data_IF_903706908476
#
_entry.id   IF_903706908476
#
_cell.length_a   1.000
_cell.length_b   1.000
_cell.length_c   1.000
_cell.angle_alpha   90.00
_cell.angle_beta   90.00
_cell.angle_gamma   90.00
#
_symmetry.space_group_name_H-M   'P 1'
#
loop_
_entity.id
_entity.type
_entity.pdbx_description
1 polymer ?
#
# COMPACT_ATOMS: atom_id res chain seq x y z
N UNK A 1 -33.39 -27.46 -1.67
CA UNK A 1 -32.45 -28.52 -1.27
C UNK A 1 -32.27 -27.44 0.33
N UNK A 2 -32.87 -28.08 1.30
CA UNK A 2 -32.68 -27.51 2.95
C UNK A 2 -31.79 -25.69 3.07
N UNK A 3 -32.05 -25.24 3.32
CA UNK A 3 -31.59 -23.60 4.21
C UNK A 3 -31.63 -23.89 5.30
N UNK A 4 -30.19 -24.67 5.67
CA UNK A 4 -29.97 -24.75 7.07
C UNK A 4 -29.25 -22.84 7.79
N UNK A 5 -30.23 -22.65 8.92
CA UNK A 5 -30.16 -21.27 9.84
C UNK A 5 -28.34 -21.31 9.89
N UNK A 6 -27.49 -19.79 9.41
CA UNK A 6 -25.94 -19.90 10.09
C UNK A 6 -26.47 -19.72 11.57
N UNK A 7 -25.84 -20.62 12.49
CA UNK A 7 -25.80 -20.20 13.70
C UNK A 7 -23.97 -19.47 13.74
N UNK A 8 -24.62 -18.67 14.23
CA UNK A 8 -23.49 -17.76 14.82
C UNK A 8 -22.99 -18.02 16.04
N UNK A 9 -22.23 -18.82 16.38
CA UNK A 9 -21.50 -18.90 17.05
C UNK A 9 -20.51 -17.44 17.90
N UNK A 10 -21.40 -16.75 18.76
CA UNK A 10 -20.67 -16.07 19.37
C UNK A 10 -19.95 -16.45 20.18
N UNK A 11 -18.72 -16.95 19.76
CA UNK A 11 -17.36 -16.73 20.13
C UNK A 11 -17.05 -15.55 20.95
N UNK A 12 -17.09 -15.02 22.06
CA UNK A 12 -16.63 -13.93 22.96
C UNK A 12 -14.96 -14.08 23.05
N UNK A 13 -14.65 -14.95 22.43
CA UNK A 13 -12.92 -15.18 22.21
C UNK A 13 -12.67 -14.60 20.92
N UNK A 14 -11.46 -13.51 21.22
CA UNK A 14 -10.80 -12.98 20.35
C UNK A 14 -10.00 -13.55 18.85
N UNK A 15 -9.99 -13.52 17.63
CA UNK A 15 -9.50 -14.15 16.94
C UNK A 15 -8.37 -13.50 16.82
N UNK A 16 -6.93 -13.93 16.55
CA UNK A 16 -5.58 -13.95 16.65
C UNK A 16 -5.27 -14.04 15.31
N UNK A 17 -4.90 -12.93 14.68
CA UNK A 17 -3.98 -12.63 13.56
C UNK A 17 -2.57 -13.32 14.07
N UNK A 18 -2.43 -14.13 14.68
CA UNK A 18 -1.00 -15.39 14.05
C UNK A 18 -0.60 -16.54 13.45
N UNK A 19 0.10 -16.66 12.87
CA UNK A 19 0.59 -17.96 12.26
C UNK A 19 -1.24 -19.23 11.61
N UNK A 20 -1.27 -19.37 12.89
CA UNK A 20 -2.11 -20.46 13.36
C UNK A 20 -3.78 -20.21 12.95
N UNK A 21 -4.15 -18.56 13.16
CA UNK A 21 -5.23 -17.64 12.49
C UNK A 21 -5.28 -17.58 11.34
N UNK A 22 -3.95 -17.64 10.58
CA UNK A 22 -3.82 -16.92 9.08
C UNK A 22 -4.22 -18.45 8.81
N UNK A 23 -3.74 -19.50 8.50
CA UNK A 23 -3.88 -20.90 8.53
C UNK A 23 -5.29 -21.26 8.67
N UNK A 24 -6.18 -20.70 9.49
CA UNK A 24 -7.90 -20.50 9.64
C UNK A 24 -8.16 -20.31 9.02
N UNK A 25 -8.34 -19.02 8.00
CA UNK A 25 -8.97 -18.10 7.27
C UNK A 25 -8.40 -18.66 5.93
N UNK A 26 -7.56 -19.12 5.81
CA UNK A 26 -6.82 -19.98 4.46
C UNK A 26 -7.64 -21.05 4.18
N UNK A 27 -7.68 -21.86 5.50
CA UNK A 27 -8.55 -23.12 5.26
C UNK A 27 -10.30 -22.57 4.60
N UNK A 28 -10.59 -21.85 5.81
CA UNK A 28 -11.67 -21.67 5.52
C UNK A 28 -12.17 -20.87 3.86
N UNK A 29 -11.23 -20.04 3.41
CA UNK A 29 -11.26 -19.33 1.72
C UNK A 29 -10.77 -20.49 0.84
N UNK A 30 -10.60 -21.35 1.40
CA UNK A 30 -9.84 -22.55 0.34
C UNK A 30 -8.59 -22.17 -0.32
N UNK A 31 -7.91 -21.53 0.08
CA UNK A 31 -6.46 -20.61 -0.10
C UNK A 31 -6.85 -19.24 -0.85
N UNK A 32 -7.65 -18.37 -0.40
CA UNK A 32 -8.27 -16.86 -1.28
C UNK A 32 -9.15 -17.30 -2.37
N UNK A 33 -9.82 -18.67 -2.01
CA UNK A 33 -10.84 -18.91 -3.70
C UNK A 33 -11.76 -18.74 -3.09
N UNK A 34 -11.97 -18.40 -2.04
CA UNK A 34 -14.11 -18.40 -1.64
C UNK A 34 -13.40 -16.75 -1.06
N UNK A 35 -15.11 -16.45 -0.54
CA UNK A 35 -15.36 -15.27 0.26
C UNK A 35 -15.63 -15.77 1.65
N UNK A 36 -15.13 -15.13 2.89
CA UNK A 36 -15.23 -15.66 4.16
C UNK A 36 -15.41 -14.14 4.85
N UNK A 37 -16.19 -14.26 5.83
CA UNK A 37 -16.11 -13.26 7.42
C UNK A 37 -15.14 -14.36 8.43
N UNK A 38 -14.50 -13.63 9.11
CA UNK A 38 -13.76 -13.91 10.08
C UNK A 38 -14.30 -12.87 11.45
N UNK A 39 -15.15 -13.12 12.67
CA UNK A 39 -15.18 -12.69 13.19
C UNK A 39 -14.38 -11.82 14.47
N UNK A 40 -14.19 -11.18 15.33
CA UNK A 40 -13.82 -10.05 16.62
C UNK A 40 -11.97 -10.24 16.29
N UNK A 41 -11.94 -9.71 14.91
CA UNK A 41 -10.52 -9.95 14.53
C UNK A 41 -9.67 -9.08 15.38
N UNK A 42 -9.65 -7.51 15.04
CA UNK A 42 -9.29 -6.40 15.33
C UNK A 42 -9.55 -6.15 17.01
N UNK A 43 -8.47 -5.73 17.65
CA UNK A 43 -8.51 -5.10 19.17
C UNK A 43 -8.91 -3.75 19.25
N UNK A 44 -9.32 -3.43 20.48
CA UNK A 44 -9.88 -2.31 20.53
C UNK A 44 -9.47 -1.09 20.27
N UNK A 45 -7.74 -1.24 20.65
CA UNK A 45 -7.05 -0.67 20.41
C UNK A 45 -6.84 0.48 18.91
N UNK A 46 -6.50 -1.41 18.18
CA UNK A 46 -6.36 -1.20 16.47
C UNK A 46 -7.73 -0.21 15.98
N UNK A 47 -8.60 -0.46 16.05
CA UNK A 47 -9.77 0.25 15.82
C UNK A 47 -9.37 1.28 15.85
N UNK A 48 -9.38 1.59 17.29
CA UNK A 48 -9.46 3.23 17.56
C UNK A 48 -8.44 3.70 16.88
N UNK A 49 -6.92 3.16 16.89
CA UNK A 49 -5.87 4.06 16.42
C UNK A 49 -5.66 3.92 14.69
N UNK A 50 -6.68 2.70 14.01
CA UNK A 50 -6.56 2.81 12.61
C UNK A 50 -7.66 3.94 12.44
N UNK A 51 -8.63 4.61 13.09
CA UNK A 51 -9.87 5.48 12.47
C UNK A 51 -8.73 6.95 12.75
N UNK A 52 -8.37 7.14 13.88
CA UNK A 52 -7.22 8.16 13.92
C UNK A 52 -6.20 8.76 13.00
N UNK A 53 -5.72 7.15 12.58
CA UNK A 53 -4.35 7.46 11.79
C UNK A 53 -5.22 8.09 10.21
N UNK A 54 -6.48 7.01 9.95
CA UNK A 54 -7.11 7.60 8.64
C UNK A 54 -7.34 8.84 8.63
N UNK A 55 -7.79 9.67 9.69
CA UNK A 55 -8.32 11.31 9.88
C UNK A 55 -7.20 11.57 9.60
N UNK A 56 -6.04 11.29 10.00
CA UNK A 56 -4.89 12.29 9.72
C UNK A 56 -4.32 12.24 8.54
N UNK A 57 -4.77 11.04 7.75
CA UNK A 57 -4.24 11.10 6.32
C UNK A 57 -5.21 12.10 5.60
N UNK A 58 -6.88 12.24 5.98
CA UNK A 58 -7.74 13.07 5.38
C UNK A 58 -6.89 14.55 5.54
N UNK A 59 -7.15 14.83 7.27
CA UNK A 59 -6.22 16.16 7.58
C UNK A 59 -4.99 16.28 6.70
N UNK A 60 -3.90 15.72 6.48
CA UNK A 60 -3.17 15.90 4.71
C UNK A 60 -3.45 16.14 3.70
N UNK A 61 -4.63 15.55 3.55
CA UNK A 61 -5.14 15.45 1.81
C UNK A 61 -6.11 16.86 1.95
N UNK A 62 -6.88 17.35 2.86
CA UNK A 62 -7.20 18.56 2.97
C UNK A 62 -6.44 19.85 3.56
N UNK A 63 -5.27 19.62 3.59
CA UNK A 63 -4.56 20.78 4.04
C UNK A 63 -3.53 20.62 2.93
N UNK A 64 -3.44 19.75 2.04
CA UNK A 64 -2.55 20.20 0.49
C UNK A 64 -3.79 20.38 -0.45
N UNK A 65 -4.83 20.16 -0.07
CA UNK A 65 -5.78 20.51 -0.84
C UNK A 65 -6.24 19.72 -2.55
N UNK A 66 -5.76 17.91 -2.10
CA UNK A 66 -5.44 17.22 -3.12
C UNK A 66 -5.80 16.19 -3.60
N UNK A 67 -6.31 15.74 -4.40
CA UNK A 67 -7.25 14.66 -4.93
C UNK A 67 -6.31 13.33 -5.61
N UNK A 68 -4.96 13.59 -5.72
CA UNK A 68 -4.05 12.64 -6.20
C UNK A 68 -3.82 11.27 -5.51
N UNK A 69 -4.12 11.45 -4.61
CA UNK A 69 -3.93 9.60 -4.15
C UNK A 69 -5.46 8.66 -3.94
N UNK A 70 -6.23 8.98 -5.11
CA UNK A 70 -7.43 8.12 -5.33
C UNK A 70 -8.70 8.77 -4.41
N UNK A 71 -8.16 9.79 -3.50
CA UNK A 71 -9.09 10.50 -2.98
C UNK A 71 -10.40 11.01 -3.63
N UNK A 72 -11.69 10.10 -4.10
CA UNK A 72 -13.35 10.55 -4.45
C UNK A 72 -13.86 10.73 -2.89
N UNK A 73 -14.85 11.64 -3.20
CA UNK A 73 -15.95 11.76 -2.40
C UNK A 73 -17.42 11.60 -3.42
N UNK A 74 -18.25 10.83 -2.55
CA UNK A 74 -19.47 10.60 -3.31
C UNK A 74 -20.65 11.29 -2.80
N UNK A 75 -21.65 11.68 -2.94
CA UNK A 75 -22.89 12.37 -2.97
C UNK A 75 -24.11 11.59 -3.38
N UNK A 76 -25.07 11.59 -2.81
CA UNK A 76 -26.05 10.74 -3.08
C UNK A 76 -25.87 9.75 -4.71
N UNK A 77 -24.99 8.88 -3.97
CA UNK A 77 -24.07 7.82 -5.15
C UNK A 77 -23.24 8.83 -6.49
N UNK A 78 -23.04 9.99 -6.48
CA UNK A 78 -22.28 10.67 -7.63
C UNK A 78 -21.41 11.31 -7.22
N UNK A 79 -20.04 11.21 -7.80
CA UNK A 79 -18.49 11.39 -7.70
C UNK A 79 -18.53 13.64 -7.71
N UNK A 80 -18.16 13.95 -6.74
CA UNK A 80 -18.40 15.01 -6.87
C UNK A 80 -16.97 15.87 -7.28
N UNK A 81 -16.96 17.06 -7.69
CA UNK A 81 -16.14 17.65 -8.63
C UNK A 81 -15.13 18.60 -7.72
N UNK A 82 -13.83 19.30 -8.15
CA UNK A 82 -12.71 19.40 -7.46
C UNK A 82 -13.35 20.77 -6.90
N UNK A 83 -14.01 21.63 -7.58
CA UNK A 83 -14.74 22.60 -6.86
C UNK A 83 -15.44 22.74 -5.33
N UNK A 84 -16.55 21.60 -5.78
CA UNK A 84 -17.10 21.34 -4.21
C UNK A 84 -16.17 20.63 -3.56
N UNK A 85 -15.21 20.12 -3.73
CA UNK A 85 -14.50 19.78 -2.37
C UNK A 85 -13.48 20.60 -1.79
N UNK A 86 -12.98 21.82 -3.02
CA UNK A 86 -12.30 22.92 -2.21
C UNK A 86 -13.20 23.45 -1.44
N UNK A 87 -14.33 23.78 -1.75
CA UNK A 87 -15.42 24.42 -0.78
C UNK A 87 -16.19 24.21 0.40
N UNK A 88 -16.20 22.34 0.23
CA UNK A 88 -17.02 21.74 1.24
C UNK A 88 -16.17 20.87 2.15
N UNK A 89 -14.92 20.23 1.30
CA UNK A 89 -14.61 19.14 1.85
C UNK A 89 -13.25 19.87 2.36
N UNK A 90 -12.06 20.03 1.86
CA UNK A 90 -10.86 20.57 2.19
C UNK A 90 -11.16 21.68 3.28
N UNK A 91 -12.02 22.43 2.72
CA UNK A 91 -12.72 24.12 3.58
C UNK A 91 -12.43 23.46 5.82
N UNK A 92 -13.24 22.08 5.68
CA UNK A 92 -12.84 21.42 6.85
C UNK A 92 -11.51 20.62 7.35
N UNK A 93 -11.08 21.07 8.20
CA UNK A 93 -9.57 20.13 8.60
C UNK A 93 -10.33 19.02 9.81
N UNK A 94 -9.90 17.78 9.36
CA UNK A 94 -10.19 17.02 10.65
C UNK A 94 -9.15 17.34 11.85
N UNK A 95 -9.82 17.46 12.97
CA UNK A 95 -8.89 17.98 14.31
C UNK A 95 -7.94 16.65 14.29
N UNK A 96 -6.81 17.13 14.58
CA UNK A 96 -5.11 15.96 15.08
C UNK A 96 -5.75 15.02 16.12
N UNK A 97 -5.49 13.45 15.58
CA UNK A 97 -5.72 12.50 16.54
C UNK A 97 -7.08 12.09 16.40
N UNK A 98 -8.02 12.87 16.00
CA UNK A 98 -9.34 12.96 15.74
C UNK A 98 -9.90 11.25 15.42
N UNK A 99 -11.30 10.65 15.78
CA UNK A 99 -11.44 9.47 14.96
C UNK A 99 -12.59 9.67 13.80
N UNK A 100 -12.58 11.31 13.40
CA UNK A 100 -13.65 11.87 12.12
C UNK A 100 -15.05 12.10 12.27
N UNK A 101 -15.41 11.66 13.74
CA UNK A 101 -16.76 11.90 13.52
C UNK A 101 -17.53 13.04 13.74
N UNK A 102 -16.64 13.99 13.90
CA UNK A 102 -17.31 15.16 13.96
C UNK A 102 -16.69 16.05 12.64
N UNK A 103 -15.77 15.51 12.47
CA UNK A 103 -15.91 15.93 11.04
C UNK A 103 -16.64 15.68 9.94
N UNK A 104 -17.15 14.22 10.21
CA UNK A 104 -17.86 13.68 9.15
C UNK A 104 -19.23 14.46 9.00
N UNK A 105 -19.91 14.82 10.68
CA UNK A 105 -20.88 15.62 10.54
C UNK A 105 -20.90 16.74 9.75
N UNK A 106 -20.49 17.52 10.36
CA UNK A 106 -19.72 19.17 10.03
C UNK A 106 -19.66 19.07 8.17
N UNK A 107 -18.97 18.37 7.67
CA UNK A 107 -18.92 18.31 6.29
C UNK A 107 -20.19 17.75 5.22
N UNK A 108 -21.06 16.91 6.19
CA UNK A 108 -21.83 15.78 5.17
C UNK A 108 -23.09 16.05 5.73
N UNK A 109 -23.53 16.61 7.13
CA UNK A 109 -24.37 16.39 7.83
C UNK A 109 -25.68 15.72 7.55
N UNK A 110 -26.77 15.55 6.90
CA UNK A 110 -27.69 14.09 6.96
C UNK A 110 -27.29 13.50 5.77
N UNK A 111 -26.36 14.31 4.80
CA UNK A 111 -26.62 13.68 2.89
C UNK A 111 -25.66 12.26 3.59
N UNK A 112 -26.61 11.02 2.20
CA UNK A 112 -25.77 9.99 2.07
C UNK A 112 -24.23 10.41 0.93
N UNK A 113 -22.94 9.93 1.92
CA UNK A 113 -21.89 10.27 1.15
C UNK A 113 -21.37 8.73 1.22
N UNK A 114 -20.02 8.96 0.57
CA UNK A 114 -19.04 7.44 0.62
C UNK A 114 -17.51 8.45 0.28
N UNK A 115 -16.45 8.13 0.83
CA UNK A 115 -15.33 8.19 0.70
C UNK A 115 -14.47 7.06 0.31
N UNK A 116 -13.56 7.35 -0.81
CA UNK A 116 -12.62 6.04 -0.82
C UNK A 116 -11.56 7.10 -1.09
N UNK A 117 -10.56 6.15 -0.61
CA UNK A 117 -9.18 6.71 -0.38
C UNK A 117 -7.81 5.51 -0.41
N UNK A 118 -7.41 5.45 -1.41
CA UNK A 118 -6.14 5.11 -1.61
C UNK A 118 -4.59 4.55 -0.92
N UNK A 119 -4.06 3.90 -0.81
CA UNK A 119 -2.96 4.38 -0.51
C UNK A 119 -2.74 5.00 1.01
N UNK A 120 -3.70 5.02 1.43
CA UNK A 120 -3.36 5.39 2.79
C UNK A 120 -1.97 5.36 3.87
N UNK A 121 -1.42 4.06 3.80
CA UNK A 121 -0.63 3.54 4.12
C UNK A 121 0.84 4.15 4.38
N UNK A 122 1.13 5.13 2.84
CA UNK A 122 2.17 5.93 2.64
C UNK A 122 2.26 7.55 3.83
N UNK A 123 1.13 7.35 3.61
CA UNK A 123 1.12 8.35 4.59
C UNK A 123 1.15 8.69 6.45
N UNK A 124 0.88 7.46 6.71
CA UNK A 124 0.77 7.21 8.52
C UNK A 124 1.80 5.99 8.28
N UNK A 125 2.88 5.76 9.25
CA UNK A 125 3.63 4.92 9.52
C UNK A 125 3.16 3.83 10.49
N UNK A 126 2.40 4.47 11.30
CA UNK A 126 1.84 3.53 12.33
C UNK A 126 0.86 2.52 12.04
N UNK A 127 -0.06 2.88 10.79
CA UNK A 127 -0.84 2.13 10.40
C UNK A 127 0.08 1.26 9.61
N UNK A 128 0.53 1.50 8.66
CA UNK A 128 2.06 0.77 7.91
C UNK A 128 2.61 -0.10 8.93
N UNK A 129 2.66 0.03 10.12
CA UNK A 129 3.61 -0.55 10.60
C UNK A 129 2.42 -2.05 11.47
N UNK A 130 1.63 -1.07 11.66
CA UNK A 130 0.23 -2.26 12.56
C UNK A 130 0.13 -3.52 11.43
N UNK A 131 -0.57 -2.40 10.51
CA UNK A 131 -0.98 -3.68 9.40
C UNK A 131 -0.02 -4.36 8.99
N UNK A 132 1.17 -4.10 8.65
CA UNK A 132 2.40 -5.12 8.39
C UNK A 132 2.59 -6.33 9.63
N UNK A 133 2.03 -6.05 10.38
CA UNK A 133 2.72 -6.61 11.65
C UNK A 133 1.43 -7.64 11.85
N UNK A 134 0.18 -7.19 11.88
CA UNK A 134 -1.33 -8.05 11.15
C UNK A 134 -0.86 -9.15 10.41
N UNK A 135 -0.41 -9.01 9.39
CA UNK A 135 -0.18 -9.49 7.63
C UNK A 135 1.18 -10.43 7.47
N UNK A 136 1.68 -9.76 8.36
CA UNK A 136 3.09 -10.92 8.19
C UNK A 136 3.07 -12.21 8.00
N UNK A 137 2.71 -12.78 9.13
CA UNK A 137 2.63 -14.10 9.39
C UNK A 137 1.84 -14.99 8.34
N UNK A 138 1.07 -14.36 7.25
CA UNK A 138 0.35 -14.43 6.25
C UNK A 138 1.47 -14.74 5.43
N UNK A 139 2.24 -13.71 4.77
CA UNK A 139 2.57 -13.21 3.85
C UNK A 139 4.27 -14.33 3.62
N UNK A 140 4.72 -14.44 5.45
CA UNK A 140 5.48 -15.42 5.62
C UNK A 140 5.08 -16.79 5.07
N UNK A 141 3.74 -17.26 5.25
CA UNK A 141 3.30 -18.13 4.43
C UNK A 141 3.52 -18.89 3.36
N UNK A 142 2.77 -17.31 2.56
CA UNK A 142 2.29 -17.15 1.16
C UNK A 142 3.29 -16.61 0.38
N UNK A 143 4.09 -15.90 0.65
CA UNK A 143 4.84 -14.89 -0.04
C UNK A 143 4.45 -13.58 -0.38
N UNK A 144 5.08 -12.74 -0.68
CA UNK A 144 4.70 -11.45 -1.17
C UNK A 144 3.82 -11.50 -2.16
N UNK A 145 2.56 -10.85 -2.54
CA UNK A 145 2.10 -10.39 -3.83
C UNK A 145 3.19 -10.02 -5.29
N UNK A 146 2.85 -10.11 -6.41
CA UNK A 146 3.78 -9.98 -7.42
C UNK A 146 3.98 -8.67 -7.58
N UNK A 147 2.60 -7.81 -7.42
CA UNK A 147 2.65 -6.38 -7.84
C UNK A 147 1.69 -5.85 -6.31
N UNK A 148 2.36 -6.54 -5.45
CA UNK A 148 2.32 -5.86 -4.06
C UNK A 148 1.12 -5.77 -3.34
N UNK A 149 1.29 -4.79 -2.40
CA UNK A 149 -0.36 -4.50 -1.54
C UNK A 149 -0.70 -2.91 -1.60
N UNK A 150 -1.89 -2.47 -1.29
CA UNK A 150 -1.73 -1.44 -0.90
C UNK A 150 -3.12 -1.41 -0.26
N UNK A 151 -3.37 0.19 0.73
CA UNK A 151 -4.68 -0.37 0.91
C UNK A 151 -5.63 0.54 0.26
N UNK A 152 -6.96 0.75 0.57
CA UNK A 152 -8.29 1.29 0.24
C UNK A 152 -8.99 1.62 1.71
N UNK A 153 -9.28 2.97 2.01
CA UNK A 153 -10.37 3.54 3.02
C UNK A 153 -11.68 3.16 2.08
N UNK A 154 -12.66 3.12 2.81
CA UNK A 154 -14.07 3.29 2.64
C UNK A 154 -15.05 3.83 3.74
N UNK A 155 -15.28 5.13 3.92
CA UNK A 155 -16.42 5.86 4.80
C UNK A 155 -17.18 6.11 4.05
N UNK A 156 -18.60 5.81 4.68
CA UNK A 156 -19.72 6.40 4.39
C UNK A 156 -21.29 5.75 5.21
N UNK A 157 -21.90 6.31 4.45
CA UNK A 157 -23.44 5.67 4.81
C UNK A 157 -24.17 5.61 3.94
N UNK A 158 -23.83 5.47 2.56
CA UNK A 158 -24.07 5.05 1.06
C UNK A 158 -25.39 4.89 1.03
N UNK A 159 -25.64 3.52 1.31
CA UNK A 159 -26.56 2.36 0.89
C UNK A 159 -25.61 1.14 0.42
N UNK A 160 -26.37 1.51 -0.85
CA UNK A 160 -25.01 0.58 -1.76
C UNK A 160 -23.81 1.24 -2.37
N UNK A 161 -23.13 0.91 -2.59
CA UNK A 161 -21.53 1.03 -3.15
C UNK A 161 -21.91 1.79 -4.50
N UNK A 162 -21.32 2.86 -4.77
CA UNK A 162 -21.85 3.90 -5.76
C UNK A 162 -21.27 3.43 -7.50
N UNK A 163 -20.47 2.44 -7.44
CA UNK A 163 -19.79 1.92 -8.18
C UNK A 163 -20.88 0.73 -8.80
N UNK A 164 -21.88 0.73 -8.49
CA UNK A 164 -22.64 -0.55 -8.61
C UNK A 164 -21.97 -1.86 -9.06
N UNK A 165 -22.72 -3.08 -9.05
CA UNK A 165 -22.24 -4.53 -9.39
C UNK A 165 -20.86 -4.29 -10.06
N UNK A 166 -20.01 -4.61 -9.71
CA UNK A 166 -18.38 -4.96 -10.62
C UNK A 166 -17.67 -6.29 -9.90
N UNK A 167 -16.36 -6.36 -10.97
CA UNK A 167 -15.54 -7.18 -10.51
C UNK A 167 -14.55 -6.57 -10.10
N UNK A 168 -13.53 -7.02 -9.34
CA UNK A 168 -12.19 -6.13 -8.88
C UNK A 168 -11.12 -6.32 -10.41
N UNK A 169 -10.13 -5.85 -10.30
CA UNK A 169 -8.85 -6.59 -11.23
C UNK A 169 -8.47 -8.10 -11.43
N UNK A 170 -8.37 -8.22 -12.24
CA UNK A 170 -7.78 -9.65 -12.48
C UNK A 170 -6.42 -9.70 -11.47
N UNK A 171 -7.08 -10.93 -10.41
CA UNK A 171 -5.88 -10.97 -9.28
C UNK A 171 -5.44 -10.08 -8.41
N UNK A 172 -6.67 -9.67 -8.08
CA UNK A 172 -6.83 -8.53 -7.25
C UNK A 172 -7.44 -9.23 -5.96
N UNK A 173 -7.23 -9.32 -4.91
CA UNK A 173 -7.82 -10.18 -3.47
C UNK A 173 -7.89 -8.77 -2.77
N UNK A 174 -8.88 -9.11 -1.47
CA UNK A 174 -8.82 -7.73 -0.78
C UNK A 174 -9.19 -8.40 0.70
N UNK A 175 -8.38 -8.52 1.73
CA UNK A 175 -8.58 -8.32 3.07
C UNK A 175 -9.35 -7.12 3.71
N UNK A 176 -10.70 -6.80 4.24
CA UNK A 176 -11.46 -5.86 4.69
C UNK A 176 -11.64 -5.92 6.25
N UNK A 177 -10.78 -4.88 6.83
CA UNK A 177 -10.84 -5.00 8.23
C UNK A 177 -12.05 -3.96 8.59
N UNK A 178 -12.98 -4.15 9.55
CA UNK A 178 -14.30 -3.58 9.33
C UNK A 178 -14.21 -2.54 10.37
N UNK A 179 -13.94 -1.53 10.57
CA UNK A 179 -14.05 -0.71 11.61
C UNK A 179 -15.16 0.12 12.84
N UNK A 180 -16.65 -0.04 11.50
CA UNK A 180 -17.57 0.21 12.29
C UNK A 180 -18.01 2.04 12.45
N UNK A 181 -19.11 2.36 12.91
CA UNK A 181 -19.81 1.61 14.00
C UNK A 181 -21.15 0.66 13.14
N UNK A 182 -21.10 1.59 12.09
CA UNK A 182 -21.93 0.99 11.34
C UNK A 182 -21.66 -0.53 10.63
N UNK A 183 -22.63 -1.60 10.59
CA UNK A 183 -22.36 -3.08 10.05
C UNK A 183 -22.20 -2.76 8.23
N UNK A 184 -21.87 -4.08 7.72
CA UNK A 184 -21.99 -3.94 5.96
C UNK A 184 -22.38 -4.98 5.64
N UNK A 185 -22.87 -5.26 4.79
CA UNK A 185 -23.19 -6.24 3.97
C UNK A 185 -22.32 -6.54 2.80
N UNK A 186 -21.67 -7.84 2.10
CA UNK A 186 -21.32 -7.57 0.83
C UNK A 186 -22.30 -8.94 0.40
N UNK A 187 -22.80 -8.43 -1.22
CA UNK A 187 -23.13 -9.27 -2.15
C UNK A 187 -22.86 -9.93 -2.94
N UNK A 188 -22.32 -11.19 -3.19
CA UNK A 188 -21.40 -11.55 -4.16
C UNK A 188 -22.36 -12.51 -5.26
N UNK A 189 -21.80 -12.84 -6.33
CA UNK A 189 -22.44 -13.16 -7.37
C UNK A 189 -21.21 -14.14 -8.23
N UNK A 190 -21.15 -15.72 -8.10
CA UNK A 190 -20.16 -16.05 -8.67
C UNK A 190 -20.44 -15.97 -10.36
N UNK A 191 -19.38 -15.37 -11.02
CA UNK A 191 -19.15 -15.06 -12.43
C UNK A 191 -19.80 -15.75 -13.71
N UNK A 192 -20.26 -17.25 -13.19
CA UNK A 192 -21.03 -17.84 -14.24
C UNK A 192 -22.47 -17.40 -14.03
N UNK A 193 -22.79 -17.48 -12.75
CA UNK A 193 -24.12 -16.76 -12.55
C UNK A 193 -24.60 -15.90 -12.95
N UNK A 194 -23.60 -14.85 -12.95
CA UNK A 194 -24.35 -13.43 -12.95
C UNK A 194 -24.57 -13.18 -14.18
N UNK A 195 -23.32 -13.50 -15.22
CA UNK A 195 -23.27 -13.79 -16.50
C UNK A 195 -24.23 -14.25 -17.63
N UNK A 196 -24.82 -15.53 -16.49
CA UNK A 196 -25.91 -16.55 -17.41
C UNK A 196 -27.43 -15.67 -17.01
N UNK A 197 -27.17 -14.94 -16.25
CA UNK A 197 -28.55 -14.10 -16.05
C UNK A 197 -28.57 -13.03 -16.82
N UNK A 198 -27.38 -12.58 -17.39
CA UNK A 198 -27.77 -11.16 -17.72
C UNK A 198 -27.30 -9.99 -16.79
N UNK A 199 -26.94 -10.64 -15.83
CA UNK A 199 -26.70 -9.62 -14.64
C UNK A 199 -26.07 -8.04 -14.56
N UNK A 200 -25.63 -7.54 -15.97
CA UNK A 200 -25.31 -6.05 -16.51
C UNK A 200 -26.68 -5.35 -17.08
N UNK A 201 -27.41 -6.07 -17.11
CA UNK A 201 -28.58 -5.27 -18.05
C UNK A 201 -29.61 -5.44 -16.51
N UNK A 202 -29.64 -6.32 -15.58
CA UNK A 202 -30.60 -6.57 -14.71
C UNK A 202 -31.18 -5.53 -13.37
N UNK A 203 -32.29 -5.32 -13.08
CA UNK A 203 -31.96 -4.42 -11.97
C UNK A 203 -31.66 -5.49 -10.39
N UNK A 204 -31.04 -4.16 -9.73
CA UNK A 204 -30.73 -4.77 -8.53
C UNK A 204 -31.47 -5.84 -7.69
N UNK A 205 -32.66 -4.87 -7.68
CA UNK A 205 -33.75 -5.93 -6.88
C UNK A 205 -34.13 -7.27 -7.08
N UNK A 206 -33.67 -7.87 -8.53
CA UNK A 206 -34.14 -8.91 -9.10
C UNK A 206 -32.75 -10.03 -8.79
N UNK A 207 -31.79 -9.50 -8.50
CA UNK A 207 -30.17 -9.84 -8.41
C UNK A 207 -30.02 -10.39 -6.99
N UNK A 208 -30.57 -9.82 -6.57
CA UNK A 208 -30.08 -9.68 -4.70
C UNK A 208 -30.69 -11.01 -4.18
N UNK A 209 -31.55 -11.41 -4.45
CA UNK A 209 -32.38 -12.45 -4.14
C UNK A 209 -31.58 -13.65 -4.36
N UNK A 210 -30.90 -14.11 -5.00
CA UNK A 210 -29.74 -14.48 -6.18
C UNK A 210 -28.22 -14.04 -5.37
N UNK A 211 -27.65 -13.30 -4.47
CA UNK A 211 -26.50 -13.34 -4.18
C UNK A 211 -26.18 -14.11 -3.36
N UNK A 212 -25.32 -14.39 -2.45
CA UNK A 212 -24.17 -14.78 -1.95
C UNK A 212 -23.98 -13.74 -0.94
N UNK A 213 -24.60 -13.75 0.53
CA UNK A 213 -24.62 -12.20 1.49
C UNK A 213 -23.74 -12.50 2.36
N UNK A 214 -22.67 -11.93 2.69
CA UNK A 214 -21.98 -11.60 3.75
C UNK A 214 -21.99 -10.41 4.39
N UNK A 215 -22.19 -10.66 6.02
CA UNK A 215 -22.52 -9.85 6.79
C UNK A 215 -21.46 -9.51 7.74
N UNK A 216 -21.09 -8.29 8.11
CA UNK A 216 -19.70 -8.28 9.12
C UNK A 216 -20.04 -6.86 9.67
N UNK A 217 -19.54 -6.56 10.76
CA UNK A 217 -19.35 -5.84 12.21
C UNK A 217 -18.91 -5.51 12.65
N UNK A 218 -18.23 -4.37 13.22
CA UNK A 218 -16.92 -3.75 13.90
C UNK A 218 -15.71 -5.05 14.82
N UNK A 219 -15.12 -4.48 14.08
CA UNK A 219 -13.64 -5.79 14.07
C UNK A 219 -13.94 -6.85 13.55
N UNK A 220 -14.54 -7.08 12.80
CA UNK A 220 -14.78 -8.57 11.88
C UNK A 220 -13.62 -8.13 10.78
N UNK A 221 -13.39 -9.73 9.94
CA UNK A 221 -12.52 -8.90 8.64
C UNK A 221 -13.52 -10.14 7.75
N UNK A 222 -13.82 -9.65 6.34
CA UNK A 222 -14.02 -9.63 5.36
C UNK A 222 -13.23 -10.59 4.24
N UNK A 223 -12.84 -11.49 3.83
CA UNK A 223 -11.95 -11.92 2.71
C UNK A 223 -12.82 -11.85 1.38
N UNK A 224 -11.98 -11.58 0.32
CA UNK A 224 -12.67 -11.61 -1.25
C UNK A 224 -12.32 -11.73 -1.69
N UNK A 225 -12.19 -12.94 -2.87
CA UNK A 225 -11.03 -13.36 -3.85
C UNK A 225 -11.58 -12.02 -4.99
N UNK A 226 -11.08 -12.13 -6.29
CA UNK A 226 -11.08 -10.63 -7.00
C UNK A 226 -12.21 -11.39 -8.28
N UNK A 227 -12.38 -12.53 -8.32
CA UNK A 227 -13.34 -13.55 -9.30
C UNK A 227 -14.96 -13.27 -8.87
N UNK A 228 -15.28 -12.59 -7.84
CA UNK A 228 -16.43 -12.22 -7.60
C UNK A 228 -17.14 -11.03 -7.97
N UNK A 229 -18.19 -10.98 -8.73
CA UNK A 229 -18.83 -9.91 -9.01
C UNK A 229 -19.81 -9.65 -7.43
N UNK A 230 -19.64 -8.38 -6.93
CA UNK A 230 -20.46 -8.10 -5.90
C UNK A 230 -20.57 -6.57 -5.95
N UNK A 231 -21.47 -6.64 -5.16
CA UNK A 231 -22.16 -4.93 -4.46
C UNK A 231 -21.91 -4.67 -2.88
N UNK A 232 -21.79 -4.03 -1.90
CA UNK A 232 -21.64 -3.59 -0.49
C UNK A 232 -22.80 -2.41 -0.25
N UNK A 233 -23.42 -3.52 0.87
CA UNK A 233 -24.36 -2.88 1.29
C UNK A 233 -24.25 -1.81 2.85
N UNK A 234 -24.03 -0.47 2.88
CA UNK A 234 -23.29 0.26 4.48
C UNK A 234 -24.76 1.29 4.69
N UNK A 235 -25.57 1.34 5.64
CA UNK A 235 -26.76 2.10 5.21
C UNK A 235 -26.29 2.75 6.71
N UNK A 236 -25.50 2.52 7.51
CA UNK A 236 -25.32 3.72 8.76
C UNK A 236 -23.55 3.87 8.29
N UNK A 237 -22.99 5.12 8.96
CA UNK A 237 -22.12 5.79 9.25
C UNK A 237 -21.37 4.50 9.55
N UNK A 238 -20.29 4.26 8.63
CA UNK A 238 -19.01 3.01 8.55
C UNK A 238 -17.71 3.20 7.96
N UNK A 239 -16.52 2.54 8.78
CA UNK A 239 -15.33 2.65 8.04
C UNK A 239 -14.68 1.65 7.96
N UNK A 240 -14.31 1.32 6.83
CA UNK A 240 -13.41 0.06 6.16
C UNK A 240 -11.88 -0.04 5.80
N UNK A 241 -11.40 -0.33 6.32
CA UNK A 241 -9.81 -0.75 5.97
C UNK A 241 -9.63 -1.64 5.74
N UNK A 242 -9.28 -1.41 3.90
CA UNK A 242 -8.93 -2.89 3.18
C UNK A 242 -7.44 -2.89 2.75
N UNK A 243 -6.87 -4.54 2.66
CA UNK A 243 -5.48 -4.10 2.00
C UNK A 243 -6.00 -4.82 1.16
N UNK A 244 -5.19 -4.59 -0.30
CA UNK A 244 -5.33 -5.74 -1.32
C UNK A 244 -4.19 -6.22 -1.64
N UNK A 245 -4.39 -7.38 -2.75
CA UNK A 245 -3.00 -8.66 -2.70
C UNK A 245 -3.46 -8.65 -4.26
N UNK A 246 -2.08 -7.40 -4.95
CA UNK A 246 -1.93 -7.32 -6.00
C UNK A 246 -0.96 -8.67 -6.68
N UNK A 247 -1.97 -9.95 -7.52
CA UNK A 247 -1.62 -11.06 -7.50
C UNK A 247 -1.67 -10.57 -9.61
N UNK A 248 -1.44 -9.69 -10.07
CA UNK A 248 -1.86 -9.87 -11.89
C UNK A 248 -1.02 -10.53 -12.73
N UNK A 249 -1.56 -10.45 -14.07
CA UNK A 249 -0.94 -11.44 -14.79
C UNK A 249 0.45 -11.08 -15.30
N UNK A 250 0.86 -12.17 -16.14
CA UNK A 250 1.89 -11.83 -16.54
C UNK A 250 2.71 -11.17 -17.76
N UNK A 251 1.32 -10.46 -17.94
CA UNK A 251 0.89 -9.40 -19.18
C UNK A 251 1.68 -8.04 -17.83
N UNK A 252 0.40 -7.77 -17.36
CA UNK A 252 0.69 -6.22 -16.50
C UNK A 252 2.35 -6.49 -15.64
N UNK A 253 2.80 -7.54 -15.25
CA UNK A 253 4.30 -7.67 -15.00
C UNK A 253 5.42 -6.90 -15.93
N UNK A 254 5.11 -7.87 -17.29
CA UNK A 254 5.82 -7.50 -18.75
C UNK A 254 5.59 -6.03 -18.47
N UNK A 255 4.50 -4.90 -18.66
CA UNK A 255 4.19 -3.85 -18.63
C UNK A 255 4.82 -3.36 -17.69
N UNK A 256 4.63 -3.55 -16.35
CA UNK A 256 5.30 -2.53 -15.14
C UNK A 256 7.20 -2.81 -15.27
N UNK A 257 7.55 -3.72 -15.70
CA UNK A 257 9.28 -3.68 -15.97
C UNK A 257 9.46 -3.09 -17.00
N UNK A 258 8.85 -2.80 -18.11
CA UNK A 258 9.17 -1.89 -19.28
C UNK A 258 9.47 -1.01 -18.66
N UNK A 259 8.25 -0.45 -18.42
CA UNK A 259 7.34 0.85 -17.24
C UNK A 259 9.23 1.19 -16.53
N UNK A 260 9.65 0.31 -15.87
CA UNK A 260 10.32 0.76 -14.99
C UNK A 260 11.94 0.83 -15.82
N UNK A 261 11.91 0.70 -16.74
CA UNK A 261 13.00 0.89 -18.18
C UNK A 261 13.08 1.64 -18.14
N UNK A 262 11.49 2.46 -18.27
CA UNK A 262 11.97 3.60 -19.22
C UNK A 262 11.86 5.20 -17.86
N UNK A 263 11.63 4.72 -16.78
CA UNK A 263 11.91 5.69 -15.84
C UNK A 263 13.31 5.65 -15.30
N UNK A 264 14.08 4.71 -15.21
CA UNK A 264 15.42 4.34 -14.78
C UNK A 264 16.68 5.09 -15.90
N UNK A 265 15.72 5.60 -17.09
CA UNK A 265 16.45 6.59 -18.39
C UNK A 265 16.33 7.64 -18.12
N UNK A 266 15.96 7.98 -16.79
CA UNK A 266 16.04 9.49 -16.80
C UNK A 266 17.02 10.56 -17.79
N UNK A 267 16.15 11.21 -18.68
CA UNK A 267 17.24 11.79 -19.62
C UNK A 267 16.48 12.71 -20.99
N UNK A 268 17.14 13.81 -20.69
CA UNK A 268 16.74 15.48 -21.86
C UNK A 268 16.32 14.44 -23.15
N UNK A 269 17.23 13.29 -23.73
CA UNK A 269 16.87 12.38 -24.50
C UNK A 269 15.51 12.17 -25.02
N UNK A 270 15.08 11.65 -24.11
CA UNK A 270 13.24 10.98 -23.98
C UNK A 270 12.36 12.03 -24.71
N UNK A 271 12.75 14.01 -24.52
CA UNK A 271 12.13 14.62 -24.74
C UNK A 271 12.76 15.00 -26.45
N UNK A 272 13.72 14.47 -26.80
CA UNK A 272 13.79 14.86 -28.30
C UNK A 272 12.81 14.84 -29.15
N UNK A 273 12.26 15.54 -30.16
CA UNK A 273 11.38 15.46 -31.54
C UNK A 273 11.92 14.47 -32.14
N UNK A 274 11.24 13.20 -32.36
CA UNK A 274 11.83 12.36 -33.44
C UNK A 274 11.50 12.93 -35.07
N UNK A 275 12.43 12.81 -36.02
CA UNK A 275 12.85 13.30 -37.77
C UNK A 275 11.68 12.85 -38.18
N UNK A 276 11.02 12.98 -39.00
CA UNK A 276 10.29 12.77 -39.96
C UNK A 276 11.14 11.54 -41.05
N UNK A 277 10.56 10.88 -41.59
CA UNK A 277 11.13 10.02 -42.31
C UNK A 277 10.08 9.92 -43.79
N UNK A 278 11.28 9.67 -44.79
CA UNK A 278 10.61 9.91 -46.24
C UNK A 278 10.69 8.38 -47.15
N UNK A 279 10.60 6.98 -46.36
CA UNK A 279 10.13 5.82 -46.38
C UNK A 279 11.25 4.94 -46.29
N UNK A 280 10.90 3.72 -47.19
CA UNK A 280 12.03 2.34 -45.98
C UNK A 280 13.15 2.61 -46.28
N UNK A 281 13.29 2.95 -47.40
CA UNK A 281 15.17 3.30 -47.69
C UNK A 281 15.68 4.10 -46.66
N UNK A 282 15.29 5.49 -46.19
CA UNK A 282 15.54 6.38 -45.32
C UNK A 282 15.39 5.97 -43.76
N UNK A 283 15.00 4.72 -43.82
CA UNK A 283 14.70 4.31 -42.33
C UNK A 283 16.50 4.75 -41.43
N UNK A 284 16.04 5.31 -39.83
CA UNK A 284 17.17 5.87 -39.74
C UNK A 284 16.98 5.73 -38.23
N UNK A 285 17.60 4.54 -37.51
CA UNK A 285 17.40 4.02 -35.86
C UNK A 285 18.34 5.10 -35.15
N UNK A 286 19.15 5.82 -35.98
CA UNK A 286 19.91 6.95 -34.28
C UNK A 286 18.77 7.41 -33.18
N UNK A 287 17.76 7.95 -33.97
CA UNK A 287 16.21 8.17 -32.51
C UNK A 287 16.48 7.29 -31.74
N UNK A 288 16.72 5.69 -32.10
CA UNK A 288 16.43 4.44 -31.26
C UNK A 288 17.57 4.63 -29.91
N UNK A 289 18.84 4.34 -30.98
CA UNK A 289 20.41 4.78 -29.97
C UNK A 289 20.11 5.92 -29.37
N UNK A 290 19.83 7.38 -29.46
CA UNK A 290 19.73 8.27 -28.61
C UNK A 290 19.01 7.90 -27.35
N UNK A 291 18.29 7.08 -27.56
CA UNK A 291 17.48 6.89 -26.57
C UNK A 291 18.17 5.61 -25.07
N UNK A 292 19.32 5.29 -25.36
CA UNK A 292 20.31 4.53 -24.72
C UNK A 292 21.04 5.20 -24.66
N UNK A 293 21.50 6.08 -25.04
CA UNK A 293 22.80 7.03 -24.62
C UNK A 293 23.14 7.36 -23.13
N UNK A 294 24.52 7.22 -22.78
CA UNK A 294 24.74 6.96 -21.48
C UNK A 294 24.07 6.24 -20.24
N UNK A 295 23.31 5.34 -20.77
CA UNK A 295 22.77 3.58 -20.10
C UNK A 295 23.50 2.85 -20.55
N UNK A 296 24.91 2.43 -20.85
CA UNK A 296 25.72 1.63 -20.70
C UNK A 296 24.61 0.37 -20.39
N UNK A 297 24.72 0.47 -18.80
CA UNK A 297 23.90 -0.32 -18.11
C UNK A 297 22.70 -1.60 -18.79
N UNK A 298 21.77 -0.23 -19.46
CA UNK A 298 20.25 -0.59 -20.22
C UNK A 298 20.80 -1.25 -21.83
N UNK A 299 21.53 -0.34 -22.11
CA UNK A 299 22.12 -0.14 -23.29
C UNK A 299 23.15 -2.06 -23.82
N UNK A 300 24.09 -2.61 -22.86
CA UNK A 300 24.39 -3.54 -23.15
C UNK A 300 23.89 -4.85 -22.54
N UNK A 301 22.80 -4.72 -21.62
CA UNK A 301 22.66 -5.98 -21.00
C UNK A 301 21.48 -6.64 -22.16
N UNK A 302 21.58 -7.76 -22.27
CA UNK A 302 20.50 -8.71 -23.07
C UNK A 302 19.19 -8.42 -22.66
N UNK A 303 18.46 -8.27 -23.07
CA UNK A 303 16.73 -7.65 -22.72
C UNK A 303 16.28 -8.83 -22.11
N UNK A 304 16.61 -9.81 -21.48
CA UNK A 304 16.09 -10.78 -21.19
C UNK A 304 16.80 -10.55 -19.40
N UNK A 305 18.01 -10.41 -19.48
CA UNK A 305 18.26 -9.83 -18.23
C UNK A 305 18.59 -8.73 -17.81
N UNK A 306 18.27 -8.02 -18.72
CA UNK A 306 17.85 -6.76 -18.11
C UNK A 306 16.61 -6.59 -17.15
N UNK A 307 15.42 -7.21 -18.00
CA UNK A 307 14.19 -7.36 -17.49
C UNK A 307 14.46 -8.21 -16.21
N UNK A 308 15.16 -9.04 -15.45
CA UNK A 308 15.45 -9.92 -14.85
C UNK A 308 16.32 -8.96 -13.37
N UNK A 309 16.87 -8.20 -13.91
CA UNK A 309 17.75 -7.20 -12.75
C UNK A 309 16.48 -6.14 -11.97
N UNK A 310 15.96 -5.64 -13.71
CA UNK A 310 14.51 -4.66 -12.98
C UNK A 310 13.87 -5.51 -11.91
N UNK A 311 13.31 -6.20 -12.42
CA UNK A 311 12.45 -7.48 -11.53
C UNK A 311 13.10 -7.84 -10.33
N UNK A 312 14.33 -7.51 -10.04
CA UNK A 312 14.96 -7.95 -9.31
C UNK A 312 15.15 -6.69 -7.98
N UNK A 313 15.20 -5.62 -8.62
CA UNK A 313 15.04 -4.35 -7.86
C UNK A 313 13.94 -4.07 -7.25
N UNK A 314 12.95 -4.21 -8.32
CA UNK A 314 11.50 -4.09 -7.99
C UNK A 314 10.93 -5.08 -6.68
N UNK A 315 11.39 -6.19 -6.80
CA UNK A 315 11.30 -7.73 -5.36
C UNK A 315 12.01 -6.84 -4.16
N UNK A 316 12.89 -6.70 -4.49
CA UNK A 316 13.66 -5.54 -3.43
C UNK A 316 13.07 -4.84 -2.65
N UNK A 317 12.74 -3.55 -3.66
CA UNK A 317 12.22 -2.63 -2.80
C UNK A 317 10.89 -3.30 -2.30
N UNK A 318 10.02 -3.94 -2.89
CA UNK A 318 8.84 -4.32 -2.13
C UNK A 318 8.74 -5.30 -0.98
N UNK A 319 10.34 -6.36 -1.24
CA UNK A 319 10.35 -6.88 0.47
C UNK A 319 10.85 -5.95 1.37
N UNK A 320 11.52 -5.13 1.42
CA UNK A 320 11.87 -3.91 1.82
C UNK A 320 10.88 -3.14 2.61
N UNK A 321 9.61 -2.92 2.01
CA UNK A 321 8.66 -2.22 2.12
C UNK A 321 7.23 -3.23 2.52
N UNK A 322 7.79 -4.48 3.43
CA UNK A 322 6.47 -5.64 3.60
C UNK A 322 5.67 -6.03 2.35
N UNK A 323 5.81 -5.50 1.15
CA UNK A 323 4.98 -5.72 0.40
C UNK A 323 4.18 -4.94 0.33
N UNK A 324 4.02 -3.25 0.69
CA UNK A 324 3.68 -2.19 0.07
C UNK A 324 4.36 -1.78 -0.99
N UNK A 325 3.08 -1.79 -2.09
CA UNK A 325 3.98 -1.25 -3.18
C UNK A 325 4.19 0.59 -3.41
N UNK A 326 3.25 1.28 -2.48
CA UNK A 326 3.58 2.66 -2.02
C UNK A 326 4.78 2.93 -1.34
N UNK A 327 5.95 3.95 -1.91
CA UNK A 327 6.83 4.07 -1.07
C UNK A 327 6.81 5.44 0.14
N UNK A 328 6.48 5.36 1.32
CA UNK A 328 6.32 6.11 2.36
C UNK A 328 6.32 7.60 1.81
N UNK A 329 5.92 8.86 2.64
CA UNK A 329 6.33 10.14 2.18
C UNK A 329 7.91 10.17 3.44
N UNK A 330 8.86 10.98 2.61
CA UNK A 330 9.70 10.61 3.19
C UNK A 330 10.21 12.48 4.55
N UNK A 331 10.84 11.84 5.36
CA UNK A 331 11.00 12.69 5.94
C UNK A 331 11.07 14.33 5.99
N UNK A 332 11.68 14.32 4.73
CA UNK A 332 12.10 15.51 4.14
C UNK A 332 10.60 16.45 3.07
N UNK A 333 9.61 15.52 3.08
CA UNK A 333 8.61 15.81 1.82
C UNK A 333 7.36 16.31 3.26
N UNK A 334 7.52 16.12 4.55
CA UNK A 334 7.05 16.21 5.34
C UNK A 334 7.36 17.42 6.65
N UNK A 335 8.59 17.68 6.77
CA UNK A 335 9.10 18.57 7.60
C UNK A 335 10.17 19.33 6.79
N UNK A 336 9.99 20.50 7.03
CA UNK A 336 10.69 21.42 6.43
C UNK A 336 12.21 21.50 7.44
N UNK A 337 12.19 20.72 8.82
CA UNK A 337 13.00 21.13 9.57
C UNK A 337 14.45 20.34 9.17
N UNK A 338 13.84 18.98 8.61
CA UNK A 338 15.03 18.04 8.09
C UNK A 338 15.29 17.97 6.88
N UNK A 339 16.46 18.01 6.68
CA UNK A 339 16.93 17.78 5.27
C UNK A 339 18.24 17.02 5.83
N UNK A 340 18.70 15.82 4.94
CA UNK A 340 19.94 15.27 4.83
C UNK A 340 20.99 15.67 5.20
N UNK A 341 21.41 16.40 4.31
CA UNK A 341 22.51 16.95 4.21
C UNK A 341 23.16 17.67 4.97
N UNK A 342 21.56 18.29 5.85
CA UNK A 342 22.12 18.95 6.79
C UNK A 342 21.63 19.03 8.01
N UNK A 343 20.65 17.80 8.15
CA UNK A 343 21.12 17.53 9.60
C UNK A 343 20.77 15.99 9.96
N UNK A 344 21.76 15.42 9.50
CA UNK A 344 22.34 14.17 9.67
C UNK A 344 22.62 14.15 10.94
N UNK A 345 23.42 14.92 11.83
CA UNK A 345 23.62 15.21 13.14
C UNK A 345 22.68 14.81 14.27
N UNK A 346 21.49 14.90 14.03
CA UNK A 346 20.02 14.15 14.62
C UNK A 346 20.01 12.98 15.04
N UNK A 347 21.16 12.27 14.45
CA UNK A 347 21.41 10.69 14.12
C UNK A 347 22.12 10.11 15.56
N UNK A 348 23.11 11.67 15.99
CA UNK A 348 24.05 11.39 16.98
C UNK A 348 24.13 11.11 18.29
N UNK A 349 24.18 10.08 18.88
CA UNK A 349 23.92 9.66 20.79
C UNK A 349 22.43 9.33 20.95
N UNK A 350 22.04 8.89 19.84
CA UNK A 350 20.58 8.46 20.03
C UNK A 350 20.34 7.04 19.99
N UNK A 351 18.62 6.67 20.31
CA UNK A 351 18.79 5.23 20.25
C UNK A 351 17.97 5.19 18.84
N UNK A 352 18.03 3.93 17.97
CA UNK A 352 17.54 3.71 16.86
C UNK A 352 16.94 2.08 16.46
N UNK A 353 16.11 2.02 15.65
CA UNK A 353 15.09 0.47 15.95
C UNK A 353 14.24 0.71 14.25
N UNK A 354 14.67 -0.15 13.75
CA UNK A 354 13.94 -0.78 12.72
C UNK A 354 12.55 -1.27 12.66
N UNK A 355 11.19 -0.88 12.58
CA UNK A 355 9.85 -1.40 12.77
C UNK A 355 9.91 -2.40 12.40
N UNK A 356 9.51 -3.68 13.32
CA UNK A 356 8.98 -4.73 12.87
C UNK A 356 7.75 -4.49 11.82
N UNK A 357 7.65 -6.25 10.93
CA UNK A 357 8.49 -6.61 10.59
C UNK A 357 9.49 -6.17 9.09
N UNK A 358 9.75 -4.91 9.21
CA UNK A 358 10.25 -4.34 8.13
C UNK A 358 12.08 -4.71 8.34
N UNK A 359 12.69 -5.35 6.96
CA UNK A 359 14.08 -5.62 6.76
C UNK A 359 14.57 -4.12 5.44
N UNK A 360 16.02 -3.99 5.39
CA UNK A 360 17.04 -3.72 5.00
C UNK A 360 17.28 -4.58 4.21
N UNK A 361 17.54 -4.86 2.70
CA UNK A 361 17.84 -5.66 1.55
C UNK A 361 18.80 -4.71 0.82
N UNK A 362 20.17 -5.62 0.48
CA UNK A 362 21.35 -5.07 -0.16
C UNK A 362 21.46 -5.82 -1.75
N UNK A 363 22.13 -5.30 -2.38
CA UNK A 363 23.02 -5.76 -3.23
C UNK A 363 24.39 -4.91 -3.84
N UNK A 364 25.50 -5.51 -4.29
CA UNK A 364 26.68 -5.10 -4.34
C UNK A 364 26.69 -4.36 -6.00
N UNK A 365 26.46 -3.31 -6.40
CA UNK A 365 26.13 -2.92 -7.51
C UNK A 365 27.12 -2.96 -8.87
N UNK A 366 28.50 -2.39 -7.97
CA UNK A 366 29.91 -2.64 -8.58
C UNK A 366 30.76 -3.55 -7.49
N UNK A 367 32.10 -3.41 -7.51
CA UNK A 367 32.94 -2.95 -6.35
C UNK A 367 33.24 -2.24 -5.14
N UNK A 368 32.74 -0.88 -5.75
CA UNK A 368 32.89 -0.12 -5.17
C UNK A 368 31.29 0.92 -4.41
N UNK A 369 30.51 0.23 -4.48
CA UNK A 369 29.09 0.77 -4.36
C UNK A 369 28.49 -0.47 -3.65
N UNK A 370 27.21 -0.03 -2.77
CA UNK A 370 26.00 -0.71 -2.49
C UNK A 370 24.89 -0.45 -2.21
N UNK A 371 23.85 -0.63 -2.71
CA UNK A 371 22.33 -0.50 -3.39
C UNK A 371 21.66 -1.10 -1.91
N UNK A 372 21.49 -0.25 -1.06
CA UNK A 372 20.03 -0.38 -0.24
C UNK A 372 18.93 -0.29 -0.80
N UNK A 373 18.31 -1.28 -0.01
CA UNK A 373 16.44 -1.14 -0.17
C UNK A 373 15.78 -1.16 1.22
N UNK A 374 15.35 0.02 1.48
CA UNK A 374 14.49 0.32 2.87
C UNK A 374 13.17 0.87 2.20
N UNK A 375 11.94 0.37 2.76
CA UNK A 375 10.81 0.77 2.84
C UNK A 375 10.13 1.11 1.19
N UNK A 376 10.75 0.16 0.18
CA UNK A 376 10.33 0.67 -1.16
C UNK A 376 11.24 1.73 -1.77
N UNK A 377 11.96 2.38 -0.89
CA UNK A 377 13.25 3.34 -1.51
C UNK A 377 14.67 2.13 -2.07
N UNK A 378 15.08 3.33 -3.61
CA UNK A 378 16.36 2.32 -3.55
C UNK A 378 17.77 3.63 -2.90
N UNK A 379 18.82 3.09 -2.02
CA UNK A 379 19.53 4.21 -1.38
C UNK A 379 21.21 3.67 -1.78
N UNK A 380 22.11 4.19 -3.08
CA UNK A 380 23.45 3.54 -2.92
C UNK A 380 24.21 5.09 -2.55
N UNK A 381 25.26 4.18 -1.98
CA UNK A 381 26.32 4.69 -1.44
C UNK A 381 27.60 3.58 -1.84
N UNK A 382 28.96 4.40 -1.11
CA UNK A 382 30.09 3.58 -1.64
C UNK A 382 30.15 2.54 -0.39
N UNK A 383 30.33 1.47 -1.07
CA UNK A 383 30.27 0.25 -0.25
C UNK A 383 31.60 0.28 0.80
N UNK A 384 31.39 -0.20 2.27
CA UNK A 384 32.01 -1.12 3.06
C UNK A 384 31.91 -2.04 4.29
N UNK A 385 32.38 -3.14 4.04
CA UNK A 385 31.93 -4.31 4.94
C UNK A 385 31.25 -4.64 5.91
N UNK A 386 31.55 -3.39 6.23
CA UNK A 386 30.74 -3.06 8.16
C UNK A 386 29.55 -2.00 7.82
N UNK A 387 29.33 -1.76 6.85
CA UNK A 387 28.01 -1.92 6.40
C UNK A 387 26.91 -2.85 6.24
N UNK A 388 27.65 -3.96 6.01
CA UNK A 388 26.51 -4.92 5.74
C UNK A 388 26.27 -5.39 7.65
N UNK A 389 26.89 -5.48 8.39
CA UNK A 389 27.25 -5.97 9.69
C UNK A 389 26.14 -4.89 10.26
N UNK A 390 26.23 -3.69 10.21
CA UNK A 390 25.37 -2.61 10.57
C UNK A 390 23.79 -3.02 10.29
N UNK A 391 23.68 -3.01 9.14
CA UNK A 391 22.18 -3.89 8.20
C UNK A 391 21.72 -5.01 8.84
N UNK A 392 22.82 -5.87 9.49
CA UNK A 392 22.49 -7.45 10.02
C UNK A 392 21.70 -6.76 11.35
N UNK A 393 22.72 -6.11 12.10
CA UNK A 393 22.46 -5.76 13.25
C UNK A 393 20.78 -4.69 13.26
N UNK A 394 20.78 -3.98 12.31
CA UNK A 394 19.29 -3.45 12.18
C UNK A 394 17.88 -3.99 12.05
N UNK A 395 18.10 -5.45 11.27
CA UNK A 395 17.62 -5.99 10.94
C UNK A 395 17.00 -7.25 12.06
N UNK A 396 17.63 -7.14 12.99
CA UNK A 396 17.31 -7.80 14.16
C UNK A 396 15.61 -7.24 14.61
N UNK A 397 15.18 -5.82 14.14
CA UNK A 397 14.31 -4.95 14.84
C UNK A 397 14.66 -4.80 16.34
N UNK A 398 16.21 -4.81 16.98
CA UNK A 398 16.16 -4.33 18.40
C UNK A 398 16.61 -3.13 18.26
N UNK A 399 16.45 -2.36 19.13
CA UNK A 399 17.33 -0.89 19.95
C UNK A 399 18.43 -0.81 19.62
N UNK A 400 19.19 -0.04 19.28
CA UNK A 400 20.46 0.15 19.14
C UNK A 400 21.13 1.45 19.76
N UNK A 401 22.06 2.24 20.05
CA UNK A 401 22.61 3.38 20.73
C UNK A 401 23.38 3.43 19.27
N UNK A 402 23.36 4.93 18.74
CA UNK A 402 24.22 4.80 17.24
C UNK A 402 25.47 5.36 16.99
N UNK A 403 25.89 5.56 18.64
CA UNK A 403 27.63 5.50 19.36
C UNK A 403 27.94 4.51 19.41
N UNK A 404 26.64 3.35 19.52
CA UNK A 404 27.71 2.03 19.65
C UNK A 404 27.52 1.12 18.21
N UNK A 405 26.60 1.48 17.90
CA UNK A 405 26.40 0.98 16.30
C UNK A 405 27.52 1.02 15.21
N UNK A 406 27.80 2.43 15.04
CA UNK A 406 28.74 2.62 14.39
C UNK A 406 29.93 2.43 14.66
N UNK A 407 30.19 2.17 15.89
CA UNK A 407 31.22 2.06 16.35
C UNK A 407 32.68 1.83 15.96
N UNK A 408 32.78 0.57 14.81
CA UNK A 408 33.99 -0.06 14.10
C UNK A 408 33.59 0.55 12.87
N UNK A 409 32.57 1.53 11.99
CA UNK A 409 32.54 1.90 10.69
C UNK A 409 33.60 3.16 11.12
N UNK A 410 33.77 3.62 12.07
CA UNK A 410 34.12 4.92 12.18
C UNK A 410 35.57 4.86 12.75
N UNK A 411 36.24 3.99 13.15
CA UNK A 411 37.53 3.41 12.50
C UNK A 411 37.62 3.60 11.48
N UNK A 412 37.23 3.29 10.32
CA UNK A 412 37.44 3.42 9.09
C UNK A 412 37.14 4.90 8.38
N UNK A 413 36.29 5.07 8.69
CA UNK A 413 35.47 6.23 7.63
C UNK A 413 34.79 7.79 8.97
N UNK A 414 35.15 9.01 7.90
CA UNK A 414 34.37 9.73 9.09
C UNK A 414 32.94 9.88 9.87
N UNK A 415 33.22 10.25 11.24
CA UNK A 415 32.06 9.43 11.78
C UNK A 415 30.95 10.59 11.06
N UNK A 416 30.67 11.46 10.35
CA UNK A 416 29.69 11.91 9.98
C UNK A 416 29.09 11.05 8.79
N UNK A 417 29.81 10.38 7.83
CA UNK A 417 29.60 9.14 7.57
C UNK A 417 28.40 8.04 7.39
N UNK A 418 28.76 7.42 8.61
CA UNK A 418 27.82 6.64 9.32
C UNK A 418 26.75 7.12 9.62
N UNK A 419 26.35 8.55 10.45
CA UNK A 419 25.09 9.54 10.56
C UNK A 419 24.85 9.73 9.39
N UNK A 420 25.42 10.15 8.37
CA UNK A 420 24.72 10.38 7.10
C UNK A 420 24.05 9.31 6.82
N UNK A 421 24.56 8.09 6.43
CA UNK A 421 23.70 6.63 6.43
C UNK A 421 22.49 6.48 7.05
N UNK A 422 22.38 6.68 8.47
CA UNK A 422 20.94 6.33 9.10
C UNK A 422 20.19 7.57 8.78
N UNK A 423 20.84 8.94 8.67
CA UNK A 423 19.93 9.80 8.42
C UNK A 423 19.08 9.55 6.65
N UNK A 424 19.40 9.02 5.81
CA UNK A 424 19.09 8.43 4.83
C UNK A 424 18.12 7.45 5.32
N UNK A 425 17.99 6.55 5.89
CA UNK A 425 17.24 5.43 6.28
C UNK A 425 16.09 6.18 6.89
N UNK A 426 16.20 7.19 8.05
CA UNK A 426 15.39 8.00 8.59
C UNK A 426 14.97 8.74 7.46
N UNK A 427 15.15 9.26 6.94
CA UNK A 427 14.11 10.44 5.69
C UNK A 427 13.36 9.48 4.58
N UNK A 428 13.71 8.14 4.58
CA UNK A 428 13.02 7.21 4.01
C UNK A 428 12.25 6.27 5.10
N UNK A 429 11.71 6.81 6.00
CA UNK A 429 11.31 6.27 7.15
C UNK A 429 11.49 4.85 7.71
N UNK A 430 12.28 4.52 6.97
CA UNK A 430 12.60 3.15 7.60
C UNK A 430 13.09 2.93 9.07
N UNK A 431 14.07 4.10 9.50
CA UNK A 431 14.62 4.01 10.96
C UNK A 431 13.83 5.10 11.91
N UNK A 432 13.92 4.21 12.83
CA UNK A 432 13.44 5.43 13.86
C UNK A 432 13.66 5.78 15.06
N UNK A 433 14.04 6.93 15.45
CA UNK A 433 14.43 7.24 16.45
C UNK A 433 13.47 7.16 17.83
N UNK A 434 14.02 6.23 18.90
CA UNK A 434 13.29 5.93 19.78
C UNK A 434 13.76 6.66 21.40
N UNK A 435 13.03 6.91 22.32
CA UNK A 435 13.35 6.92 23.55
C UNK A 435 14.51 6.11 24.40
#
# INVERSE_FOLDING_TARGET
MSNAPLSIVNSTEKFQLNRAGWENILHKTANFTAPEVQTNVLESEDRINFRKWIFDVIRHICINKTNAYGFRVYLNSEIVNKDYLTENVYSHIPAVESDGTQWIEDVFQDQKFGIILNFSEKFSMPMADRLSALIHPLLDHLGVPSNGMHTTVFIGNYGFTPLGIHQDHFGANVIHFHLGPGDKTMYTWEAGLFESLDGKNKPLAELLPLANAYHFEQDDLFFMPWDQYHIGQTDDLSVGLTVWFDNHSNHALAERLLKSITMQMDNENLQEITKMQHGIADIDYNSVEEIFKNHSKIADLPFKDLLKEVFSDFKMALFSNCGWTSIPITMEQISDDFKVDENFGLLDNVYVQLPYPFQLYYTRTNAEDITIYARGAKITIRFNPLLEDIINQLNTNEIFHTGSLLKQLNEEWPPQAGLYFLALLYNKRALYITD
#
